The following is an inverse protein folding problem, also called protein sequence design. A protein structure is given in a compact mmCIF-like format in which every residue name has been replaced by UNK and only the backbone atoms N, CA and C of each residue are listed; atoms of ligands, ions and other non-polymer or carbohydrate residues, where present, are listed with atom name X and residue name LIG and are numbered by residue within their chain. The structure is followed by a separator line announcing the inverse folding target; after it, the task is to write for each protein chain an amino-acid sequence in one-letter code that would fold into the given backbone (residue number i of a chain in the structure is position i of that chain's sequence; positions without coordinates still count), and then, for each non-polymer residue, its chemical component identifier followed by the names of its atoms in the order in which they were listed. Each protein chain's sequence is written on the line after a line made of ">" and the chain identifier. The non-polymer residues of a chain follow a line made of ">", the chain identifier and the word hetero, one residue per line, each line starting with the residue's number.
data_IF_307998829880
#
_entry.id   IF_307998829880
#
_cell.length_a   1.000
_cell.length_b   1.000
_cell.length_c   1.000
_cell.angle_alpha   90.00
_cell.angle_beta   90.00
_cell.angle_gamma   90.00
#
_symmetry.space_group_name_H-M   'P 1'
#
loop_
_entity.id
_entity.type
_entity.pdbx_description
1 polymer ?
#
# COMPACT_ATOMS: atom_id res chain seq x y z
N UNK A 1 46.60 18.01 4.43
CA UNK A 1 46.10 19.26 4.46
C UNK A 1 44.99 18.65 3.86
N UNK A 2 43.65 18.69 4.67
CA UNK A 2 42.74 20.12 4.96
C UNK A 2 41.97 20.25 3.10
N UNK A 3 40.48 20.03 3.17
CA UNK A 3 39.34 20.63 3.77
C UNK A 3 38.19 19.59 2.71
N UNK A 4 37.51 19.28 3.40
CA UNK A 4 36.34 19.28 3.79
C UNK A 4 34.39 19.90 2.55
N UNK A 5 33.78 19.56 2.05
CA UNK A 5 32.74 19.24 2.44
C UNK A 5 31.83 20.20 1.33
N UNK A 6 30.89 19.91 0.60
CA UNK A 6 29.12 20.43 1.19
C UNK A 6 28.46 19.49 -0.01
N UNK A 7 27.36 19.21 0.10
CA UNK A 7 26.13 18.78 -0.35
C UNK A 7 25.87 20.34 0.04
N UNK A 8 25.15 20.32 -1.53
CA UNK A 8 23.60 21.76 -0.97
C UNK A 8 22.90 21.83 -2.00
N UNK A 9 21.34 21.55 -1.82
CA UNK A 9 20.63 21.59 -2.22
C UNK A 9 20.06 22.75 -2.86
N UNK A 10 19.38 23.49 -4.07
CA UNK A 10 19.27 24.71 -4.13
C UNK A 10 18.29 24.58 -4.98
N UNK A 11 16.59 24.31 -5.24
CA UNK A 11 15.65 24.46 -5.94
C UNK A 11 14.97 26.13 -6.03
N UNK A 12 15.20 26.67 -7.15
CA UNK A 12 14.51 27.75 -7.27
C UNK A 12 14.52 28.06 -8.66
N UNK A 13 13.23 28.03 -9.09
CA UNK A 13 12.99 28.96 -10.90
C UNK A 13 11.34 28.90 -10.49
N UNK A 14 11.20 30.56 -10.00
CA UNK A 14 10.47 31.28 -9.93
C UNK A 14 10.52 31.71 -11.36
N UNK A 15 9.27 31.44 -12.19
CA UNK A 15 9.19 32.50 -13.65
C UNK A 15 7.78 32.59 -13.63
N UNK A 16 7.57 33.85 -13.37
CA UNK A 16 6.22 34.59 -13.79
C UNK A 16 6.59 35.45 -15.02
N UNK A 17 5.99 34.52 -16.10
CA UNK A 17 5.47 35.38 -17.19
C UNK A 17 4.61 36.41 -17.23
N UNK A 18 4.21 37.20 -17.42
CA UNK A 18 3.20 38.11 -18.08
C UNK A 18 2.77 38.00 -19.43
N UNK A 19 1.59 37.36 -20.15
CA UNK A 19 1.35 37.50 -21.41
C UNK A 19 0.23 38.11 -21.81
N UNK A 20 -0.32 39.20 -21.78
CA UNK A 20 -1.42 39.71 -21.89
C UNK A 20 -2.21 39.59 -23.20
N UNK A 21 -3.60 39.11 -23.44
CA UNK A 21 -4.02 38.67 -24.53
C UNK A 21 -5.05 39.70 -24.92
N UNK A 22 -5.67 39.98 -26.13
CA UNK A 22 -6.60 40.67 -26.15
C UNK A 22 -7.70 40.91 -26.46
N UNK A 23 -8.79 41.07 -25.66
CA UNK A 23 -10.24 40.50 -25.57
C UNK A 23 -10.64 41.73 -26.97
N UNK A 24 -11.30 40.26 -27.49
CA UNK A 24 -12.41 40.81 -28.77
C UNK A 24 -14.26 40.89 -28.41
N UNK A 25 -14.65 41.90 -28.11
CA UNK A 25 -15.76 42.26 -27.92
C UNK A 25 -16.77 41.74 -28.90
N UNK A 26 -17.24 40.50 -28.49
CA UNK A 26 -18.39 40.12 -29.41
C UNK A 26 -20.05 40.39 -29.03
N UNK A 27 -20.40 41.42 -29.20
CA UNK A 27 -21.70 42.25 -29.32
C UNK A 27 -22.86 40.92 -29.38
N UNK A 28 -23.83 40.53 -28.20
CA UNK A 28 -24.73 39.43 -28.36
C UNK A 28 -26.15 40.02 -28.09
N UNK A 29 -27.09 40.27 -28.90
CA UNK A 29 -28.11 40.89 -28.76
C UNK A 29 -28.99 40.60 -27.31
N UNK A 30 -29.61 41.64 -26.60
CA UNK A 30 -30.02 41.45 -25.52
C UNK A 30 -31.60 40.77 -26.04
N UNK A 31 -31.94 39.89 -25.35
CA UNK A 31 -33.19 39.19 -25.29
C UNK A 31 -33.61 38.94 -23.96
N UNK A 32 -34.98 39.87 -23.81
CA UNK A 32 -36.01 40.24 -22.50
C UNK A 32 -36.48 38.60 -21.85
N UNK A 33 -36.96 38.40 -20.61
CA UNK A 33 -38.20 37.70 -19.90
C UNK A 33 -38.14 36.16 -20.30
N UNK A 34 -37.75 35.70 -19.28
CA UNK A 34 -38.87 35.62 -18.26
C UNK A 34 -38.47 34.60 -16.84
N UNK A 35 -38.51 34.73 -15.24
CA UNK A 35 -37.96 33.99 -14.18
C UNK A 35 -39.07 32.64 -14.33
N UNK A 36 -39.04 31.33 -14.71
CA UNK A 36 -39.74 30.48 -14.40
C UNK A 36 -38.88 29.55 -13.78
N UNK A 37 -39.27 29.82 -11.85
CA UNK A 37 -38.45 28.94 -11.20
C UNK A 37 -38.64 27.73 -11.19
N UNK A 38 -38.26 27.08 -11.71
CA UNK A 38 -37.98 25.37 -11.83
C UNK A 38 -37.08 24.89 -10.37
N UNK A 39 -38.38 24.67 -9.22
CA UNK A 39 -38.52 23.76 -7.86
C UNK A 39 -37.43 22.64 -8.24
N UNK A 40 -36.13 22.30 -8.15
CA UNK A 40 -35.56 21.04 -8.00
C UNK A 40 -35.60 20.67 -7.07
N UNK A 41 -36.38 19.52 -6.73
CA UNK A 41 -36.82 19.02 -5.55
C UNK A 41 -36.15 17.32 -6.37
N UNK A 42 -34.82 17.37 -5.47
CA UNK A 42 -34.02 16.34 -6.02
C UNK A 42 -34.10 15.65 -4.61
N UNK A 43 -35.21 14.95 -4.44
CA UNK A 43 -35.40 14.10 -3.11
C UNK A 43 -34.26 12.55 -3.28
N UNK A 44 -33.30 12.99 -2.66
CA UNK A 44 -32.11 11.69 -2.67
C UNK A 44 -32.94 10.78 -1.42
N UNK A 45 -33.58 10.28 -1.49
CA UNK A 45 -33.82 8.63 -0.19
C UNK A 45 -32.45 8.17 -0.19
N UNK A 46 -31.70 8.93 0.58
CA UNK A 46 -30.35 7.89 1.08
C UNK A 46 -30.83 6.98 2.39
N UNK A 47 -31.51 6.30 2.03
CA UNK A 47 -31.45 4.96 3.32
C UNK A 47 -29.71 4.22 3.02
N UNK A 48 -29.09 4.62 4.11
CA UNK A 48 -28.12 4.02 3.87
C UNK A 48 -27.91 2.41 3.70
N UNK A 49 -27.89 1.55 2.67
CA UNK A 49 -27.34 0.49 2.89
C UNK A 49 -26.26 0.45 4.63
N UNK A 50 -27.06 -0.42 5.79
CA UNK A 50 -26.19 -0.68 6.80
C UNK A 50 -25.09 -1.45 6.22
N UNK A 51 -23.97 -1.25 5.56
CA UNK A 51 -23.33 -2.03 5.23
C UNK A 51 -22.29 -1.72 6.84
N UNK A 52 -22.65 -2.70 7.81
CA UNK A 52 -21.59 -3.18 8.65
C UNK A 52 -20.22 -3.42 8.92
N UNK A 53 -19.77 -1.99 7.96
CA UNK A 53 -18.16 -2.09 8.57
C UNK A 53 -17.86 -1.93 9.41
N UNK A 54 -17.64 -3.26 10.17
CA UNK A 54 -16.97 -3.28 11.58
C UNK A 54 -15.53 -2.45 11.36
N UNK A 55 -15.83 -0.48 11.47
CA UNK A 55 -14.43 -0.09 11.27
C UNK A 55 -13.67 -1.20 12.39
N UNK A 56 -12.40 -1.32 11.77
CA UNK A 56 -11.55 -2.11 12.76
C UNK A 56 -10.93 -0.92 13.37
N UNK A 57 -10.82 -0.96 14.98
CA UNK A 57 -10.03 -0.25 15.93
C UNK A 57 -8.83 0.05 15.44
N UNK A 58 -8.11 1.19 15.29
CA UNK A 58 -6.58 1.74 14.89
C UNK A 58 -5.34 0.74 15.64
N UNK A 59 -5.79 0.60 17.32
CA UNK A 59 -4.90 0.12 18.49
C UNK A 59 -4.83 -1.55 17.61
N UNK A 60 -6.35 -1.91 17.57
CA UNK A 60 -6.38 -3.56 17.67
C UNK A 60 -5.50 -3.99 15.63
N UNK A 61 -5.92 -2.46 14.69
CA UNK A 61 -4.92 -2.64 13.24
C UNK A 61 -3.24 -3.09 13.49
N UNK A 62 -2.92 -1.67 14.25
CA UNK A 62 -1.33 -1.52 15.06
C UNK A 62 -1.15 -2.90 15.22
N UNK A 63 -1.73 -3.26 16.41
CA UNK A 63 -1.12 -4.72 16.72
C UNK A 63 -0.72 -5.77 16.20
N UNK A 64 -2.31 -6.07 15.53
CA UNK A 64 -1.87 -7.27 14.32
C UNK A 64 -1.10 -6.96 13.54
N UNK A 65 -1.15 -5.87 12.54
CA UNK A 65 0.09 -5.76 11.54
C UNK A 65 1.43 -5.72 12.14
N UNK A 66 1.89 -5.39 13.30
CA UNK A 66 2.72 -5.20 13.59
C UNK A 66 3.19 -7.03 13.87
N UNK A 67 2.64 -7.60 15.03
CA UNK A 67 2.96 -8.94 15.32
C UNK A 67 3.16 -9.84 13.71
N UNK A 68 2.27 -9.19 12.62
CA UNK A 68 2.11 -10.04 11.66
C UNK A 68 3.44 -9.16 11.09
N UNK A 69 4.42 -8.42 10.85
CA UNK A 69 5.38 -8.30 10.20
C UNK A 69 6.63 -8.42 10.80
N UNK A 70 6.75 -8.30 11.97
CA UNK A 70 7.97 -8.89 13.02
C UNK A 70 8.01 -10.48 13.12
N UNK A 71 6.68 -11.05 12.83
CA UNK A 71 6.71 -12.78 12.52
C UNK A 71 7.37 -13.22 11.25
N UNK A 72 6.99 -12.13 10.42
CA UNK A 72 7.40 -12.07 9.11
C UNK A 72 8.85 -11.93 8.43
N UNK A 73 9.12 -10.83 9.57
CA UNK A 73 11.10 -11.10 9.53
C UNK A 73 12.00 -12.16 10.03
N UNK A 74 10.93 -12.40 11.27
CA UNK A 74 11.82 -13.35 12.14
C UNK A 74 12.13 -14.85 11.29
N UNK A 75 11.03 -14.93 10.53
CA UNK A 75 10.82 -16.23 9.63
C UNK A 75 11.72 -16.07 8.25
N UNK A 76 11.59 -15.01 7.17
CA UNK A 76 12.72 -14.36 6.30
C UNK A 76 13.98 -14.86 6.51
N UNK A 77 14.72 -14.20 7.77
CA UNK A 77 15.86 -14.62 8.71
C UNK A 77 15.99 -15.74 8.47
N UNK A 78 15.18 -16.55 9.31
CA UNK A 78 15.46 -17.94 9.65
C UNK A 78 15.71 -18.80 7.61
N UNK A 79 14.62 -18.20 6.95
CA UNK A 79 14.55 -18.95 5.83
C UNK A 79 15.76 -18.34 5.02
N UNK A 80 16.06 -17.08 5.03
CA UNK A 80 17.55 -16.58 4.08
C UNK A 80 18.44 -17.37 4.71
N UNK A 81 19.08 -17.32 6.16
CA UNK A 81 20.23 -17.76 6.79
C UNK A 81 20.24 -20.06 6.51
N UNK A 82 18.94 -20.53 6.36
CA UNK A 82 19.03 -21.90 6.15
C UNK A 82 18.86 -22.09 4.36
N UNK A 83 18.86 -21.29 3.57
CA UNK A 83 18.92 -21.31 2.13
C UNK A 83 20.00 -21.42 1.59
N UNK A 84 21.06 -22.13 1.00
CA UNK A 84 22.41 -21.95 0.47
C UNK A 84 22.46 -21.69 -1.19
N UNK A 85 20.77 -21.37 -1.76
CA UNK A 85 21.43 -20.87 -2.51
C UNK A 85 20.69 -18.99 -2.61
N UNK A 86 20.57 -18.29 -1.71
CA UNK A 86 20.35 -17.42 -1.26
C UNK A 86 21.60 -16.42 -0.69
N UNK A 87 22.29 -16.51 -1.65
CA UNK A 87 23.82 -15.90 -1.22
C UNK A 87 23.74 -14.40 -1.83
N UNK A 88 23.79 -13.56 -0.45
CA UNK A 88 24.00 -12.39 -0.47
C UNK A 88 22.51 -11.94 -0.47
N UNK A 89 21.35 -12.68 0.02
CA UNK A 89 19.77 -12.25 0.90
C UNK A 89 20.13 -11.56 1.98
N UNK A 90 19.56 -10.76 2.31
CA UNK A 90 19.05 -9.76 3.56
C UNK A 90 18.00 -9.17 3.85
N UNK A 91 17.40 -9.19 4.94
CA UNK A 91 16.06 -9.26 5.60
C UNK A 91 16.70 -7.75 6.26
N UNK A 92 15.63 -6.52 6.36
CA UNK A 92 15.30 -5.44 7.48
C UNK A 92 14.05 -5.06 7.36
N UNK A 93 13.98 -4.80 8.58
CA UNK A 93 12.40 -4.48 9.01
C UNK A 93 12.78 -3.22 10.14
N UNK A 94 11.93 -2.04 9.15
CA UNK A 94 12.22 -0.87 9.96
C UNK A 94 11.14 -0.01 9.69
N UNK A 95 10.29 0.63 10.74
CA UNK A 95 9.32 1.72 10.67
C UNK A 95 7.92 1.07 9.60
N UNK A 96 7.73 -0.46 10.09
CA UNK A 96 6.60 -1.05 9.56
C UNK A 96 6.86 -1.26 8.11
N UNK A 97 8.04 -1.18 7.54
CA UNK A 97 8.28 -1.73 6.36
C UNK A 97 9.58 -2.76 6.55
N UNK A 98 8.99 -3.92 5.77
CA UNK A 98 9.99 -5.10 5.92
C UNK A 98 10.51 -5.15 4.33
N UNK A 99 11.77 -5.46 4.27
CA UNK A 99 12.41 -5.34 2.96
C UNK A 99 13.23 -6.86 2.85
N UNK A 100 12.57 -7.36 2.16
CA UNK A 100 13.26 -9.19 2.07
C UNK A 100 14.30 -8.64 0.45
N UNK A 101 15.25 -8.66 0.82
CA UNK A 101 16.40 -8.54 -0.79
C UNK A 101 16.85 -10.51 -1.04
N UNK A 102 16.21 -10.87 -2.21
CA UNK A 102 16.70 -12.46 -2.62
C UNK A 102 17.86 -12.66 -3.28
N UNK A 103 18.82 -11.60 -3.60
CA UNK A 103 19.35 -11.46 -4.63
C UNK A 103 18.96 -11.13 -5.95
N UNK A 104 19.36 -12.56 -6.39
CA UNK A 104 18.99 -12.49 -8.09
C UNK A 104 17.37 -12.87 -8.16
N UNK A 105 16.92 -13.07 -7.03
CA UNK A 105 15.38 -13.05 -7.19
C UNK A 105 15.04 -12.41 -6.79
N UNK A 106 15.35 -11.08 -7.30
CA UNK A 106 14.30 -9.60 -6.52
C UNK A 106 14.26 -9.04 -5.32
N UNK A 107 13.37 -8.41 -4.86
CA UNK A 107 13.42 -7.58 -3.59
C UNK A 107 11.30 -7.41 -3.52
N UNK A 108 11.73 -8.34 -2.26
CA UNK A 108 9.90 -8.03 -1.53
C UNK A 108 9.78 -7.07 -0.39
N UNK A 109 8.54 -5.87 -0.99
CA UNK A 109 8.98 -4.77 0.24
C UNK A 109 7.55 -5.25 0.77
N UNK A 110 7.00 -5.47 2.09
CA UNK A 110 6.25 -5.53 2.63
C UNK A 110 5.82 -4.67 3.60
N UNK A 111 4.84 -3.38 3.28
CA UNK A 111 4.99 -2.03 4.03
C UNK A 111 3.52 -1.97 4.84
N UNK A 112 3.50 -1.29 5.69
CA UNK A 112 2.19 -1.07 6.97
C UNK A 112 1.64 0.22 6.22
N UNK A 113 0.36 0.22 5.90
CA UNK A 113 -0.23 1.79 5.44
C UNK A 113 -1.57 1.99 6.45
N UNK A 114 -0.90 2.74 7.56
CA UNK A 114 -2.04 2.74 8.32
C UNK A 114 -3.41 3.71 8.28
N UNK A 115 -3.15 4.77 7.38
CA UNK A 115 -4.33 5.38 6.92
C UNK A 115 -5.36 4.55 6.50
N UNK A 116 -5.13 3.66 5.38
CA UNK A 116 -5.83 2.55 4.74
C UNK A 116 -6.10 1.29 5.79
N UNK A 117 -5.38 1.07 7.02
CA UNK A 117 -5.51 -0.28 7.94
C UNK A 117 -5.51 -1.03 7.37
N UNK A 118 -4.06 -1.11 6.42
CA UNK A 118 -3.35 -2.07 5.29
C UNK A 118 -2.35 -2.57 5.17
N UNK A 119 -2.05 -4.09 4.90
CA UNK A 119 -0.48 -4.14 4.41
C UNK A 119 -0.65 -4.28 2.75
N UNK A 120 0.62 -3.41 2.47
CA UNK A 120 0.73 -3.26 1.25
C UNK A 120 2.06 -4.41 0.57
N UNK A 121 2.18 -4.96 -0.67
CA UNK A 121 3.02 -6.00 -0.50
C UNK A 121 3.62 -5.31 -2.45
N UNK A 122 5.11 -5.18 -2.81
CA UNK A 122 5.45 -5.54 -3.76
C UNK A 122 6.00 -6.36 -4.00
N UNK A 123 5.87 -7.35 -4.78
CA UNK A 123 6.55 -8.45 -5.11
C UNK A 123 6.86 -8.24 -6.52
N UNK A 124 8.36 -9.26 -6.56
CA UNK A 124 9.20 -9.08 -7.97
C UNK A 124 8.25 -10.29 -8.47
N UNK A 125 7.42 -10.80 -8.49
CA UNK A 125 6.88 -12.00 -8.98
C UNK A 125 5.74 -11.40 -9.90
N UNK A 126 4.72 -11.59 -8.52
CA UNK A 126 3.73 -10.51 -8.94
C UNK A 126 2.98 -9.32 -9.28
N UNK A 127 4.10 -8.31 -8.58
CA UNK A 127 3.56 -6.76 -8.72
C UNK A 127 2.90 -6.34 -7.37
N UNK A 128 2.31 -5.14 -7.65
CA UNK A 128 2.04 -4.88 -6.02
C UNK A 128 0.04 -5.56 -5.81
N UNK A 129 0.44 -5.79 -4.34
CA UNK A 129 -0.83 -6.14 -3.92
C UNK A 129 -1.48 -5.08 -2.66
N UNK A 130 -2.59 -4.92 -2.12
CA UNK A 130 -3.34 -4.29 -0.89
C UNK A 130 -3.60 -5.17 -0.45
N UNK A 131 -3.75 -5.57 0.81
CA UNK A 131 -4.29 -6.90 2.00
C UNK A 131 -5.16 -5.76 2.66
N UNK A 132 -6.52 -6.29 2.75
CA UNK A 132 -7.53 -5.71 3.63
C UNK A 132 -6.89 -6.93 5.02
N UNK A 133 -7.31 -6.15 6.39
CA UNK A 133 -6.91 -6.90 7.61
C UNK A 133 -8.95 -7.89 7.17
N UNK A 134 -9.09 -8.87 7.78
CA UNK A 134 -10.46 -9.45 8.38
C UNK A 134 -10.20 -9.71 9.87
N UNK A 135 -11.05 -9.70 10.58
CA UNK A 135 -11.22 -9.85 12.08
C UNK A 135 -11.44 -11.31 12.59
N UNK A 136 -11.92 -12.58 11.02
CA UNK A 136 -12.09 -13.47 11.54
C UNK A 136 -10.64 -14.53 11.93
N UNK A 137 -11.20 -15.57 12.60
CA UNK A 137 -9.84 -16.37 12.51
C UNK A 137 -8.82 -16.08 13.92
N UNK A 138 -8.94 -15.15 13.96
CA UNK A 138 -7.83 -14.16 15.30
C UNK A 138 -6.96 -13.58 14.01
N UNK A 139 -7.51 -12.87 13.02
CA UNK A 139 -7.24 -11.25 12.17
C UNK A 139 -6.22 -12.24 10.87
N UNK A 140 -6.24 -11.91 9.61
CA UNK A 140 -5.66 -12.43 8.87
C UNK A 140 -5.82 -10.84 7.62
N UNK A 141 -4.59 -11.53 6.47
CA UNK A 141 -4.63 -10.41 5.23
C UNK A 141 -5.52 -10.82 4.41
N UNK A 142 -6.35 -10.79 3.10
CA UNK A 142 -6.47 -10.78 2.33
C UNK A 142 -6.75 -9.96 1.48
N UNK A 143 -6.09 -10.32 -0.11
CA UNK A 143 -5.96 -9.81 -1.48
C UNK A 143 -7.48 -9.47 -2.29
N UNK A 144 -8.60 -8.40 -2.39
CA UNK A 144 -10.10 -8.03 -2.32
C UNK A 144 -9.99 -8.76 -3.53
N UNK A 145 -8.74 -8.50 -4.87
CA UNK A 145 -9.33 -8.92 -5.87
C UNK A 145 -9.08 -10.47 -6.53
N UNK A 146 -8.29 -11.74 -5.64
CA UNK A 146 -8.27 -13.20 -5.65
C UNK A 146 -8.94 -14.25 -4.27
N UNK A 147 -9.35 -13.22 -3.88
CA UNK A 147 -9.35 -13.48 -2.27
C UNK A 147 -8.04 -13.99 -1.77
N UNK A 148 -6.64 -14.05 -2.06
CA UNK A 148 -5.35 -15.07 -1.84
C UNK A 148 -5.14 -14.44 -0.79
N UNK A 149 -4.83 -14.59 0.68
CA UNK A 149 -4.47 -14.28 1.54
C UNK A 149 -2.55 -14.18 1.59
N UNK A 150 -2.36 -12.99 2.23
CA UNK A 150 -0.45 -12.59 2.20
C UNK A 150 0.06 -13.71 2.42
N UNK A 151 -0.04 -14.71 3.32
CA UNK A 151 0.89 -15.57 3.52
C UNK A 151 0.59 -16.97 2.47
N UNK A 152 -0.70 -17.16 2.14
CA UNK A 152 -0.95 -17.77 0.78
C UNK A 152 0.13 -18.05 -0.12
N UNK A 153 0.03 -16.52 -0.62
CA UNK A 153 1.13 -15.57 -1.31
C UNK A 153 2.27 -16.14 -1.19
N UNK A 154 3.03 -15.58 -0.42
CA UNK A 154 4.14 -15.55 0.16
C UNK A 154 4.70 -17.44 0.15
N UNK A 155 3.69 -18.11 0.95
CA UNK A 155 4.06 -19.53 0.73
C UNK A 155 4.22 -20.05 -0.93
N UNK A 156 3.54 -20.01 -1.86
CA UNK A 156 3.59 -20.29 -2.72
C UNK A 156 4.26 -19.17 -3.76
N UNK A 157 4.81 -18.32 -3.73
CA UNK A 157 6.18 -17.94 -4.19
C UNK A 157 7.69 -17.75 -3.94
N UNK A 158 7.63 -17.97 -2.26
CA UNK A 158 9.11 -18.25 -1.96
C UNK A 158 9.22 -19.86 -2.18
N UNK A 159 8.62 -21.15 -1.91
CA UNK A 159 8.34 -22.17 -1.99
C UNK A 159 9.02 -22.60 -3.52
N UNK A 160 9.43 -21.72 -4.70
CA UNK A 160 9.56 -22.14 -5.93
C UNK A 160 10.97 -21.24 -6.00
N UNK A 161 11.65 -20.54 -4.73
CA UNK A 161 12.67 -19.69 -4.99
C UNK A 161 13.43 -20.69 -3.81
N UNK A 162 13.09 -21.03 -2.74
CA UNK A 162 13.90 -21.78 -2.12
C UNK A 162 13.97 -23.74 -2.08
N UNK A 163 14.96 -24.41 -1.40
CA UNK A 163 15.07 -25.69 -1.73
C UNK A 163 13.94 -26.68 -0.84
N UNK A 164 14.73 -25.63 0.63
CA UNK A 164 14.09 -25.84 1.61
C UNK A 164 12.63 -25.72 1.93
N UNK A 165 11.40 -26.76 2.32
CA UNK A 165 10.24 -26.92 2.97
C UNK A 165 10.25 -25.47 3.48
N UNK A 166 9.40 -24.56 3.54
CA UNK A 166 8.66 -23.75 3.83
C UNK A 166 6.91 -23.54 4.61
N UNK A 167 7.15 -22.98 5.75
CA UNK A 167 5.69 -23.63 6.13
C UNK A 167 5.25 -21.77 6.80
N UNK A 168 4.48 -20.64 5.98
CA UNK A 168 4.14 -19.63 6.48
C UNK A 168 3.15 -19.67 7.66
N UNK A 169 2.28 -21.06 7.42
CA UNK A 169 1.36 -21.10 8.69
C UNK A 169 1.95 -21.08 10.02
N UNK A 170 2.99 -20.72 10.37
CA UNK A 170 3.86 -20.59 11.69
C UNK A 170 3.66 -19.50 12.17
N UNK A 171 3.63 -18.10 10.86
CA UNK A 171 3.39 -16.57 11.38
C UNK A 171 2.40 -16.35 12.07
N UNK A 172 2.29 -15.59 12.72
CA UNK A 172 1.27 -14.83 13.35
C UNK A 172 0.36 -13.96 12.30
N UNK A 173 -1.29 -14.51 12.34
CA UNK A 173 -2.11 -14.33 11.69
C UNK A 173 -1.97 -14.55 10.29
N UNK A 174 -2.13 -15.48 10.51
CA UNK A 174 -1.15 -16.84 9.05
C UNK A 174 -3.00 -17.52 8.49
N UNK A 175 -3.10 -17.46 7.05
CA UNK A 175 -4.45 -17.70 6.71
C UNK A 175 -3.38 -19.01 5.67
N UNK A 176 -3.43 -19.94 5.50
CA UNK A 176 -2.18 -20.69 4.19
C UNK A 176 -3.38 -21.78 4.00
#
# INVERSE_FOLDING_TARGET
>A
MLRNILRTSRWLARRQINSVAPVLLRHYPRISSEATSFSFDRQFSSTPPTSQVSEVDQAVFEEICNETLESLCEYFEEIVDSSPNLKGADVTFSDGVLTIALGNYGTYVINRQTPNKQIWLSSPVSGPKRYDLVLKDGGHWVYKHDGISLHKLLQEEISKIVTSKVEFNKCSHSLV
#
